data_IF_245413419799
#
_entry.id   IF_245413419799
#
_cell.length_a   1.000
_cell.length_b   1.000
_cell.length_c   1.000
_cell.angle_alpha   90.00
_cell.angle_beta   90.00
_cell.angle_gamma   90.00
#
_symmetry.space_group_name_H-M   'P 1'
#
loop_
_entity.id
_entity.type
_entity.pdbx_description
1 polymer ?
#
# COMPACT_ATOMS: atom_id res chain seq x y z
N UNK A 1 -24.13 -5.61 -10.91
CA UNK A 1 -23.70 -4.75 -9.76
C UNK A 1 -22.55 -4.80 -9.66
N UNK A 2 -21.89 -3.14 -9.60
CA UNK A 2 -20.32 -3.02 -9.24
C UNK A 2 -20.24 -3.73 -7.61
N UNK A 3 -19.13 -3.90 -7.53
CA UNK A 3 -18.67 -4.57 -6.04
C UNK A 3 -18.12 -3.35 -4.77
N UNK A 4 -18.65 -3.39 -4.01
CA UNK A 4 -17.43 -2.45 -2.74
C UNK A 4 -16.45 -2.89 -2.65
N UNK A 5 -15.63 -2.28 -2.46
CA UNK A 5 -13.85 -2.70 -1.66
C UNK A 5 -14.01 -1.91 -0.40
N UNK A 6 -13.07 -2.59 0.08
CA UNK A 6 -13.04 -2.47 1.84
C UNK A 6 -11.75 -2.92 2.00
N UNK A 7 -10.87 -1.82 2.09
CA UNK A 7 -9.30 -1.82 2.09
C UNK A 7 -8.59 -1.43 3.69
N UNK A 8 -8.19 -1.96 4.17
CA UNK A 8 -7.51 -1.37 5.24
C UNK A 8 -6.06 -1.15 5.44
N UNK A 9 -5.33 0.05 6.10
CA UNK A 9 -3.76 -0.22 6.13
C UNK A 9 -3.53 -0.01 7.18
N UNK A 10 -2.39 -0.96 7.72
CA UNK A 10 -1.62 -1.10 8.46
C UNK A 10 -0.43 -0.47 8.52
N UNK A 11 0.12 0.30 9.47
CA UNK A 11 1.20 0.82 9.20
C UNK A 11 1.91 1.02 10.39
N UNK A 12 3.00 0.21 11.13
CA UNK A 12 3.72 0.59 12.57
C UNK A 12 4.31 1.56 12.65
N UNK A 13 4.68 2.24 11.67
CA UNK A 13 5.61 3.48 11.56
C UNK A 13 4.52 5.17 11.02
N UNK A 14 3.28 5.07 11.18
CA UNK A 14 2.47 6.35 11.22
C UNK A 14 2.32 6.73 12.48
N UNK A 15 2.45 7.41 12.68
CA UNK A 15 1.98 8.15 14.18
C UNK A 15 0.45 7.91 14.65
N UNK A 16 -0.71 7.53 13.63
CA UNK A 16 -1.29 6.89 14.43
C UNK A 16 -1.77 5.48 13.98
N UNK A 17 -1.79 4.64 14.97
CA UNK A 17 -2.14 3.33 15.60
C UNK A 17 -3.70 2.66 15.14
N UNK A 18 -3.89 3.72 13.87
CA UNK A 18 -5.56 3.46 13.63
C UNK A 18 -5.76 2.91 12.25
N UNK A 19 -6.26 2.13 11.93
CA UNK A 19 -6.30 1.18 10.53
C UNK A 19 -7.29 2.20 9.62
N UNK A 20 -6.54 2.74 8.78
CA UNK A 20 -7.23 3.69 7.72
C UNK A 20 -8.24 2.91 6.72
N UNK A 21 -9.13 3.28 6.92
CA UNK A 21 -10.55 2.56 5.93
C UNK A 21 -10.56 2.66 4.88
N UNK A 22 -10.43 2.57 4.03
CA UNK A 22 -10.70 3.14 2.39
C UNK A 22 -12.02 2.47 1.64
N UNK A 23 -12.72 3.04 1.35
CA UNK A 23 -14.05 1.99 0.54
C UNK A 23 -13.42 2.78 -1.04
N UNK A 24 -13.87 1.41 -2.05
CA UNK A 24 -13.81 2.00 -3.13
C UNK A 24 -14.86 0.81 -3.66
N UNK A 25 -14.81 1.07 -5.33
CA UNK A 25 -15.81 0.59 -6.20
C UNK A 25 -14.93 -0.49 -7.02
N UNK A 26 -15.44 -1.93 -7.49
CA UNK A 26 -15.03 -2.91 -8.78
C UNK A 26 -14.63 -1.92 -9.80
N UNK A 27 -13.60 -1.94 -10.76
CA UNK A 27 -13.47 -1.58 -11.82
C UNK A 27 -13.04 0.25 -11.52
N UNK A 28 -12.78 0.67 -10.94
CA UNK A 28 -11.90 2.44 -10.17
C UNK A 28 -10.83 1.53 -9.81
N UNK A 29 -10.23 2.88 -9.64
CA UNK A 29 -9.08 2.74 -8.71
C UNK A 29 -9.10 3.49 -7.47
N UNK A 30 -8.39 2.39 -6.67
CA UNK A 30 -8.08 3.45 -5.28
C UNK A 30 -6.96 3.45 -4.89
N UNK A 31 -6.68 4.02 -4.25
CA UNK A 31 -5.65 4.31 -3.63
C UNK A 31 -5.39 4.41 -1.81
N UNK A 32 -4.09 4.07 -1.40
CA UNK A 32 -4.11 3.53 -0.06
C UNK A 32 -2.97 4.22 0.80
N UNK A 33 -3.14 5.35 1.39
CA UNK A 33 -1.94 6.34 1.96
C UNK A 33 -1.31 5.84 2.78
N UNK A 34 0.07 5.84 2.10
CA UNK A 34 1.27 5.30 3.39
C UNK A 34 2.62 6.81 3.06
N UNK A 35 2.53 7.36 4.17
CA UNK A 35 4.25 8.52 3.92
C UNK A 35 4.86 8.36 4.99
N UNK A 36 6.23 8.78 5.09
CA UNK A 36 6.83 8.69 6.01
C UNK A 36 7.84 9.54 5.83
N UNK A 37 8.36 10.53 7.19
CA UNK A 37 9.18 11.18 7.70
C UNK A 37 10.38 10.63 7.71
N UNK A 38 11.99 11.65 7.61
CA UNK A 38 13.48 11.37 7.91
C UNK A 38 14.01 10.79 6.81
N UNK A 39 15.01 9.82 6.49
CA UNK A 39 16.01 9.45 5.94
C UNK A 39 14.95 8.64 4.75
N UNK A 40 16.19 8.72 3.23
CA UNK A 40 15.27 8.13 2.18
C UNK A 40 16.07 6.46 2.68
N UNK A 41 14.85 5.68 3.02
CA UNK A 41 15.40 3.97 3.40
C UNK A 41 14.25 3.12 1.90
N UNK A 42 14.54 1.98 2.39
CA UNK A 42 14.01 0.67 1.20
C UNK A 42 12.29 0.73 2.29
N UNK A 43 11.41 0.50 1.46
CA UNK A 43 9.80 0.19 2.05
C UNK A 43 8.89 -0.72 1.29
N UNK A 44 7.96 -1.04 1.58
CA UNK A 44 7.67 -2.45 0.97
C UNK A 44 5.53 -2.42 1.34
N UNK A 45 5.33 -2.95 0.76
CA UNK A 45 3.70 -3.05 0.78
C UNK A 45 3.40 -4.73 0.47
N UNK A 46 2.67 -4.98 1.42
CA UNK A 46 1.91 -6.59 1.43
C UNK A 46 0.13 -6.78 2.00
N UNK A 47 -0.07 -7.32 1.37
CA UNK A 47 -1.34 -8.37 2.10
C UNK A 47 -1.10 -8.87 3.78
N UNK A 48 -2.41 -8.63 4.29
CA UNK A 48 -2.06 -8.68 5.80
C UNK A 48 -1.89 -7.86 6.35
N UNK A 49 -1.63 -8.07 8.08
CA UNK A 49 -1.25 -7.55 8.98
C UNK A 49 0.23 -7.78 8.76
N UNK A 50 0.44 -6.78 9.34
CA UNK A 50 2.37 -6.18 9.32
C UNK A 50 2.81 -7.23 10.02
N UNK A 51 4.05 -8.03 9.59
CA UNK A 51 4.99 -8.84 10.16
C UNK A 51 5.81 -7.76 10.97
N UNK A 52 7.18 -8.61 11.91
CA UNK A 52 8.23 -7.85 12.67
C UNK A 52 9.49 -7.30 11.60
N UNK A 53 9.57 -7.84 10.37
CA UNK A 53 10.56 -7.75 9.59
C UNK A 53 10.27 -7.12 8.26
N UNK A 54 9.19 -7.55 7.62
CA UNK A 54 8.81 -7.34 6.37
C UNK A 54 7.02 -7.00 6.34
N UNK A 55 6.76 -7.18 5.24
CA UNK A 55 5.63 -6.80 4.93
C UNK A 55 4.52 -8.16 4.14
N UNK A 56 5.19 -9.69 4.82
CA UNK A 56 4.37 -10.99 5.07
C UNK A 56 4.49 -11.16 2.49
N UNK A 57 3.36 -10.72 2.84
CA UNK A 57 2.60 -11.74 1.03
C UNK A 57 2.91 -10.14 0.69
N UNK A 58 4.67 -10.00 0.25
CA UNK A 58 4.88 -9.09 -0.61
C UNK A 58 3.78 -8.47 -2.01
N UNK A 59 3.63 -7.37 -2.31
CA UNK A 59 3.09 -6.74 -3.54
C UNK A 59 4.26 -5.81 -3.67
N UNK A 60 4.91 -4.81 -3.42
CA UNK A 60 5.42 -4.04 -4.08
C UNK A 60 6.78 -3.65 -2.68
N UNK A 61 7.85 -3.63 -3.40
CA UNK A 61 9.31 -3.17 -2.47
C UNK A 61 9.75 -2.02 -3.64
N UNK A 62 10.70 -0.92 -2.62
CA UNK A 62 11.19 -0.40 -3.16
C UNK A 62 12.99 0.07 -2.41
N UNK A 63 13.83 0.66 -3.34
CA UNK A 63 15.08 0.73 -2.53
C UNK A 63 15.45 2.02 -1.93
N UNK A 64 14.22 3.13 -2.19
CA UNK A 64 13.77 4.04 -1.16
C UNK A 64 13.77 5.29 -2.62
N UNK A 65 14.25 4.96 -3.59
CA UNK A 65 14.51 5.58 -4.68
C UNK A 65 13.16 5.27 -5.83
N UNK A 66 13.05 4.53 -6.03
CA UNK A 66 12.24 3.71 -6.92
C UNK A 66 11.86 1.99 -6.71
N UNK A 67 10.94 1.48 -7.34
CA UNK A 67 10.08 0.17 -7.28
C UNK A 67 10.74 -0.98 -7.84
N UNK A 68 11.69 -1.59 -6.72
CA UNK A 68 12.18 -2.92 -7.35
C UNK A 68 11.81 -4.28 -7.16
N UNK A 69 10.98 -4.04 -6.85
CA UNK A 69 9.83 -5.22 -6.91
C UNK A 69 8.44 -5.04 -7.27
N UNK A 70 7.27 -5.63 -7.81
CA UNK A 70 6.06 -5.77 -8.21
C UNK A 70 5.22 -6.78 -8.41
N UNK A 71 4.53 -7.42 -7.36
CA UNK A 71 3.56 -8.88 -7.44
C UNK A 71 2.70 -8.88 -9.53
N UNK A 72 1.64 -7.52 -9.12
CA UNK A 72 0.66 -7.49 -10.14
C UNK A 72 1.28 -6.21 -11.05
N UNK A 73 1.22 -5.90 -12.22
CA UNK A 73 1.14 -4.67 -12.97
C UNK A 73 0.11 -3.48 -12.29
N UNK A 74 -1.03 -4.37 -11.72
CA UNK A 74 -2.34 -2.93 -11.46
C UNK A 74 -2.07 -2.17 -9.63
N UNK A 75 -0.73 -2.72 -9.37
CA UNK A 75 -0.19 -2.28 -8.52
C UNK A 75 0.92 -0.92 -8.12
N UNK A 76 0.41 -0.46 -7.93
CA UNK A 76 1.45 1.13 -8.32
C UNK A 76 1.76 1.85 -7.46
N UNK A 77 2.62 2.56 -7.61
CA UNK A 77 2.92 3.63 -6.46
C UNK A 77 3.20 5.14 -7.63
N UNK A 78 1.86 5.86 -7.61
CA UNK A 78 2.18 7.06 -8.41
C UNK A 78 2.62 7.95 -7.83
N UNK A 79 2.63 8.13 -6.39
CA UNK A 79 3.58 9.44 -5.83
C UNK A 79 4.48 9.76 -5.70
N UNK A 80 5.53 10.29 -5.29
CA UNK A 80 7.01 10.74 -5.34
C UNK A 80 7.55 10.30 -4.08
N UNK A 81 7.96 9.08 -4.61
CA UNK A 81 8.92 8.09 -3.90
C UNK A 81 10.27 8.73 -2.61
N UNK A 82 10.58 9.62 -3.98
CA UNK A 82 11.58 10.48 -3.00
C UNK A 82 10.85 11.75 -2.06
N UNK A 83 10.07 11.96 -2.24
CA UNK A 83 9.22 12.97 -1.92
C UNK A 83 8.57 12.13 -0.55
N UNK A 84 8.91 11.10 -0.10
CA UNK A 84 8.14 10.27 0.83
C UNK A 84 6.48 9.83 0.38
N UNK A 85 6.36 10.13 0.03
CA UNK A 85 4.99 9.61 -0.76
C UNK A 85 4.69 7.64 -1.50
N UNK A 86 4.34 7.17 -0.75
CA UNK A 86 4.88 5.71 -1.32
C UNK A 86 3.47 5.10 -1.01
N UNK A 87 2.10 5.76 -0.80
CA UNK A 87 0.76 5.22 -1.77
C UNK A 87 0.73 4.20 -2.51
N UNK A 88 -0.28 3.81 -1.91
CA UNK A 88 -0.34 2.39 -3.18
C UNK A 88 -1.75 2.59 -3.85
N UNK A 89 -1.54 2.51 -5.28
CA UNK A 89 -2.58 2.56 -6.05
C UNK A 89 -2.61 1.46 -6.77
N UNK A 90 -4.10 0.50 -6.46
CA UNK A 90 -4.62 -0.02 -7.05
C UNK A 90 -5.62 0.14 -8.32
N UNK A 91 -4.96 0.16 -9.88
CA UNK A 91 -5.81 0.08 -10.78
C UNK A 91 -6.91 -1.19 -11.25
N UNK A 92 -7.87 -0.43 -11.44
CA UNK A 92 -9.01 -1.41 -12.02
C UNK A 92 -9.17 -2.64 -10.63
N UNK A 93 -9.85 -2.13 -9.82
CA UNK A 93 -9.40 -2.65 -8.63
C UNK A 93 -10.74 -3.79 -8.02
N UNK A 94 -10.21 -5.24 -8.26
CA UNK A 94 -11.07 -6.33 -8.08
C UNK A 94 -11.78 -6.39 -6.46
N UNK A 95 -13.13 -7.11 -5.98
CA UNK A 95 -13.57 -7.31 -4.91
C UNK A 95 -12.68 -8.09 -3.92
N UNK A 96 -12.36 -9.05 -4.71
CA UNK A 96 -10.38 -9.43 -4.14
C UNK A 96 -9.61 -9.02 -3.72
N UNK A 97 -9.07 -7.50 -3.90
CA UNK A 97 -8.65 -6.56 -3.46
C UNK A 97 -8.86 -5.93 -2.45
N UNK A 98 -10.15 -5.94 -1.86
CA UNK A 98 -10.43 -5.97 -0.34
C UNK A 98 -9.68 -6.82 0.72
N UNK A 99 -9.63 -5.92 1.96
CA UNK A 99 -8.90 -6.63 3.10
C UNK A 99 -7.88 -5.87 3.86
N UNK A 100 -6.66 -6.10 4.16
CA UNK A 100 -5.94 -5.20 5.36
C UNK A 100 -4.82 -5.46 4.34
N UNK A 101 -3.66 -4.22 3.94
CA UNK A 101 -2.56 -3.68 3.27
C UNK A 101 -1.70 -3.74 4.82
N UNK A 102 -0.30 -4.26 4.69
CA UNK A 102 0.75 -3.61 5.78
C UNK A 102 1.49 -2.70 4.68
N UNK A 103 1.64 -0.90 5.20
CA UNK A 103 3.06 -0.50 4.50
C UNK A 103 3.83 -0.29 5.50
N UNK A 104 5.02 -0.80 5.15
CA UNK A 104 6.51 -0.65 6.12
C UNK A 104 7.47 -0.30 5.76
N UNK A 105 8.24 0.66 6.24
CA UNK A 105 9.25 1.58 5.87
C UNK A 105 10.48 0.91 6.88
#
# INVERSE_FOLDING_TARGET
TMGLLLCWVSSPSASSSGALLMTGVAGQSVTLPCYYNGEVTSMCWGRGACPWFDCGTNIIWTDGYRVTYWRHGHYQLNGNIRGRDVSLTINNAAVSDSGLFCCRI
#
